data_IF_886952834865
#
_entry.id   IF_886952834865
#
_cell.length_a   1.000
_cell.length_b   1.000
_cell.length_c   1.000
_cell.angle_alpha   90.00
_cell.angle_beta   90.00
_cell.angle_gamma   90.00
#
_symmetry.space_group_name_H-M   'P 1'
#
loop_
_entity.id
_entity.type
_entity.pdbx_description
1 polymer ?
#
# COMPACT_ATOMS: atom_id res chain seq x y z
N UNK A 1 3.07 -15.39 -3.12
CA UNK A 1 1.29 -16.08 -2.68
C UNK A 1 0.99 -14.81 -3.39
N UNK A 2 -0.47 -15.39 -4.04
CA UNK A 2 -1.14 -14.87 -5.08
C UNK A 2 -2.47 -14.53 -4.33
N UNK A 3 -2.64 -12.81 -3.67
CA UNK A 3 -4.24 -12.92 -2.95
C UNK A 3 -5.05 -11.81 -3.96
N UNK A 4 -6.07 -11.47 -3.43
CA UNK A 4 -7.24 -10.67 -3.71
C UNK A 4 -7.51 -9.64 -2.54
N UNK A 5 -7.84 -8.16 -2.95
CA UNK A 5 -7.94 -7.55 -1.98
C UNK A 5 -9.23 -8.15 -0.72
N UNK A 6 -10.26 -9.23 -1.26
CA UNK A 6 -11.13 -9.65 -0.85
C UNK A 6 -10.84 -10.72 -0.17
N UNK A 7 -9.60 -11.58 -0.06
CA UNK A 7 -8.48 -12.50 0.34
C UNK A 7 -7.91 -11.77 1.75
N UNK A 8 -7.50 -10.60 1.52
CA UNK A 8 -6.79 -9.92 2.70
C UNK A 8 -7.52 -9.89 3.65
N UNK A 9 -9.05 -9.04 3.32
CA UNK A 9 -10.11 -8.63 4.36
C UNK A 9 -10.38 -9.58 5.41
N UNK A 10 -10.63 -11.18 4.67
CA UNK A 10 -11.23 -12.32 5.87
C UNK A 10 -9.84 -13.02 6.13
N UNK A 11 -8.88 -12.50 5.86
CA UNK A 11 -7.59 -13.13 6.47
C UNK A 11 -7.19 -14.34 6.07
N UNK A 12 -7.62 -14.85 4.96
CA UNK A 12 -7.40 -16.09 4.07
C UNK A 12 -5.88 -16.68 4.42
N UNK A 13 -5.98 -17.59 5.08
CA UNK A 13 -4.56 -18.30 5.36
C UNK A 13 -3.46 -17.20 5.95
N UNK A 14 -4.53 -16.99 7.61
CA UNK A 14 -3.41 -15.82 8.14
C UNK A 14 -2.64 -15.03 7.25
N UNK A 15 -3.10 -14.68 6.20
CA UNK A 15 -2.30 -13.22 5.30
C UNK A 15 -1.51 -12.03 5.90
N UNK A 16 -2.84 -11.75 6.93
CA UNK A 16 -2.36 -10.64 7.88
C UNK A 16 -0.98 -10.65 9.10
N UNK A 17 -1.26 -11.79 9.77
CA UNK A 17 -0.24 -11.90 10.60
C UNK A 17 1.06 -12.83 9.70
N UNK A 18 1.02 -13.01 9.06
CA UNK A 18 2.29 -13.42 8.17
C UNK A 18 3.28 -12.12 7.81
N UNK A 19 4.58 -12.03 8.12
CA UNK A 19 5.43 -10.86 8.01
C UNK A 19 5.84 -11.28 6.33
N UNK A 20 6.01 -10.48 5.38
CA UNK A 20 6.04 -10.36 4.06
C UNK A 20 7.06 -9.30 3.95
N UNK A 21 8.04 -9.23 2.71
CA UNK A 21 8.86 -8.09 2.61
C UNK A 21 7.70 -6.75 1.83
N UNK A 22 8.60 -5.36 2.41
CA UNK A 22 7.93 -4.08 2.22
C UNK A 22 7.81 -3.84 1.01
N UNK A 23 8.71 -4.29 0.27
CA UNK A 23 8.46 -3.73 -1.17
C UNK A 23 7.41 -4.65 -2.08
N UNK A 24 6.91 -6.24 -1.52
CA UNK A 24 5.75 -6.67 -2.23
C UNK A 24 4.54 -6.10 -1.67
N UNK A 25 4.38 -5.45 -0.41
CA UNK A 25 3.41 -4.32 0.14
C UNK A 25 3.15 -3.67 -0.34
N UNK A 26 4.00 -3.02 -0.96
CA UNK A 26 4.16 -1.24 -0.93
C UNK A 26 3.72 -1.55 -2.89
N UNK A 27 4.12 -2.73 -3.38
CA UNK A 27 3.86 -2.75 -4.83
C UNK A 27 1.99 -3.06 -4.67
N UNK A 28 1.43 -3.39 -4.10
CA UNK A 28 0.67 -3.66 -3.95
C UNK A 28 -0.47 -2.56 -3.72
N UNK A 29 -0.15 -1.83 -2.56
CA UNK A 29 -0.35 -0.79 -2.15
C UNK A 29 -0.63 0.82 -3.41
N UNK A 30 0.51 0.61 -4.01
CA UNK A 30 0.58 1.77 -5.26
C UNK A 30 -0.41 0.88 -6.37
N UNK A 31 -0.30 -0.41 -6.65
CA UNK A 31 -1.36 -0.83 -7.88
C UNK A 31 -3.04 -0.46 -7.01
N UNK A 32 -3.08 -0.26 -5.87
CA UNK A 32 -4.75 0.02 -5.61
C UNK A 32 -4.76 1.44 -5.86
N UNK A 33 -3.39 2.47 -5.34
CA UNK A 33 -3.74 3.47 -5.67
C UNK A 33 -4.09 4.01 -7.45
N UNK A 34 -3.00 3.06 -7.99
CA UNK A 34 -3.11 3.82 -9.53
C UNK A 34 -4.64 3.46 -10.09
N UNK A 35 -5.46 2.74 -9.16
CA UNK A 35 -6.91 2.76 -9.93
C UNK A 35 -7.69 3.94 -9.93
N UNK A 36 -7.11 5.02 -8.85
CA UNK A 36 -7.56 6.00 -8.18
C UNK A 36 -7.68 7.11 -9.62
N UNK A 37 -9.11 7.28 -10.05
CA UNK A 37 -8.89 8.19 -10.98
C UNK A 37 -8.46 9.72 -11.06
N UNK A 38 -8.92 10.40 -9.59
CA UNK A 38 -8.26 11.97 -9.63
C UNK A 38 -6.86 12.30 -8.83
N UNK A 39 -5.63 11.18 -9.43
CA UNK A 39 -4.48 11.47 -9.30
C UNK A 39 -4.20 12.26 -10.46
N UNK A 40 -3.66 13.56 -10.22
CA UNK A 40 -2.41 13.86 -10.91
C UNK A 40 -1.11 13.47 -11.86
N UNK A 41 -1.09 14.03 -12.50
CA UNK A 41 0.35 13.68 -13.52
C UNK A 41 1.17 12.88 -12.60
N UNK A 42 1.87 14.05 -11.67
CA UNK A 42 2.94 14.02 -10.66
C UNK A 42 2.58 12.83 -9.78
N UNK A 43 1.49 12.54 -9.13
CA UNK A 43 0.76 11.72 -8.80
C UNK A 43 1.41 10.31 -9.35
N UNK A 44 0.79 10.00 -10.70
CA UNK A 44 0.94 8.74 -11.33
C UNK A 44 2.16 8.31 -11.31
N UNK A 45 3.30 9.29 -11.79
CA UNK A 45 4.40 9.16 -11.69
C UNK A 45 5.20 8.71 -10.60
N UNK A 46 5.20 9.23 -9.58
CA UNK A 46 5.73 8.63 -8.29
C UNK A 46 5.24 7.32 -7.72
N UNK A 47 3.70 6.81 -8.31
CA UNK A 47 3.11 5.67 -7.87
C UNK A 47 3.74 4.83 -9.22
N UNK A 48 4.02 5.02 -10.24
CA UNK A 48 4.71 4.13 -11.29
C UNK A 48 6.33 3.79 -11.33
N UNK A 49 7.16 4.46 -10.22
CA UNK A 49 8.62 4.76 -10.68
C UNK A 49 8.73 3.61 -9.98
N UNK A 50 9.62 2.59 -9.94
CA UNK A 50 10.08 1.09 -9.50
C UNK A 50 11.22 0.98 -9.49
N UNK A 51 12.25 1.87 -9.10
CA UNK A 51 13.28 1.67 -9.11
C UNK A 51 14.11 1.73 -7.53
N UNK A 52 14.03 0.70 -6.96
CA UNK A 52 14.02 0.48 -5.30
C UNK A 52 15.16 -0.57 -5.62
N UNK A 53 16.31 -0.24 -5.86
CA UNK A 53 17.55 -1.45 -5.46
C UNK A 53 17.97 -1.80 -3.99
N UNK A 54 17.62 -0.55 -3.11
CA UNK A 54 18.18 -0.06 -1.95
C UNK A 54 17.56 0.12 -0.49
N UNK A 55 17.90 0.09 0.45
CA UNK A 55 17.53 0.47 1.93
C UNK A 55 17.11 1.50 1.74
N UNK A 56 17.95 2.25 1.02
CA UNK A 56 18.01 4.06 1.47
C UNK A 56 16.78 4.69 -0.02
N UNK A 57 16.78 3.93 -0.96
CA UNK A 57 15.55 4.10 -2.34
C UNK A 57 14.26 3.63 -1.48
N UNK A 58 14.50 2.34 -0.74
CA UNK A 58 13.09 1.89 0.00
C UNK A 58 12.45 3.05 0.87
N UNK A 59 13.09 3.33 1.66
CA UNK A 59 12.24 4.83 2.56
C UNK A 59 12.36 5.50 2.04
N UNK A 60 13.17 6.02 1.32
CA UNK A 60 12.76 7.27 0.38
C UNK A 60 11.09 6.93 -0.95
N UNK A 61 11.28 6.05 -1.45
CA UNK A 61 9.62 5.66 -1.96
C UNK A 61 8.61 5.86 -1.21
N UNK A 62 8.61 4.85 0.37
CA UNK A 62 7.53 4.87 1.07
C UNK A 62 7.17 6.19 1.39
N UNK A 63 8.23 6.90 2.14
CA UNK A 63 7.54 8.63 2.67
C UNK A 63 6.79 9.17 0.88
N UNK A 64 7.49 9.38 0.14
CA UNK A 64 7.15 9.81 -1.31
C UNK A 64 5.61 9.63 -1.34
N UNK A 65 5.40 8.07 -1.36
CA UNK A 65 3.79 7.49 -1.34
C UNK A 65 3.23 7.93 -0.29
N UNK A 66 3.61 8.17 1.17
CA UNK A 66 2.99 8.04 2.12
C UNK A 66 2.39 9.75 2.09
N UNK A 67 3.37 10.67 1.54
CA UNK A 67 2.67 12.01 1.44
C UNK A 67 1.45 11.56 0.37
N UNK A 68 1.75 11.64 -0.52
CA UNK A 68 0.74 11.19 -1.63
C UNK A 68 -0.72 10.88 -0.90
N UNK A 69 -0.46 9.65 -0.59
CA UNK A 69 -2.16 8.72 0.20
C UNK A 69 -2.37 9.83 1.49
N UNK A 70 -1.56 10.39 2.01
CA UNK A 70 -2.34 11.51 2.43
C UNK A 70 -2.86 12.54 2.17
N UNK A 71 -2.33 12.94 1.25
CA UNK A 71 -3.14 14.52 0.34
C UNK A 71 -3.99 13.57 -0.16
N UNK A 72 -4.10 12.78 -0.59
CA UNK A 72 -5.58 11.87 -1.04
C UNK A 72 -6.67 11.90 -0.14
N UNK A 73 -6.31 11.19 0.86
CA UNK A 73 -7.26 11.04 2.10
C UNK A 73 -7.56 12.07 2.69
N UNK A 74 -6.96 13.39 2.68
CA UNK A 74 -7.15 14.38 2.44
C UNK A 74 -8.66 15.35 1.64
N UNK A 75 -8.05 14.97 0.47
CA UNK A 75 -9.28 15.58 -0.66
C UNK A 75 -10.15 14.73 -0.83
N UNK A 76 -10.40 13.59 -0.09
CA UNK A 76 -11.55 12.64 0.02
C UNK A 76 -12.07 12.89 1.18
N UNK A 77 -11.80 14.05 1.74
CA UNK A 77 -12.37 14.32 3.02
C UNK A 77 -12.27 13.49 4.30
N UNK A 78 -11.64 12.50 4.52
CA UNK A 78 -11.23 11.61 5.45
C UNK A 78 -10.46 12.28 6.67
N UNK A 79 -11.19 12.84 7.67
CA UNK A 79 -10.32 14.04 8.72
C UNK A 79 -9.24 13.08 9.33
N UNK A 80 -7.97 12.49 8.73
CA UNK A 80 -7.19 11.69 9.54
C UNK A 80 -6.51 12.76 9.43
N UNK A 81 -5.63 12.62 10.95
CA UNK A 81 -3.94 13.34 11.17
C UNK A 81 -3.42 12.74 10.90
N UNK A 82 -1.94 13.41 10.89
CA UNK A 82 -0.39 12.52 10.21
C UNK A 82 -0.18 11.48 11.59
N UNK A 83 -0.71 12.10 12.96
CA UNK A 83 -0.15 11.11 13.82
C UNK A 83 -1.57 9.47 14.00
N UNK A 84 -2.48 9.47 13.64
CA UNK A 84 -3.29 8.82 13.09
C UNK A 84 -2.75 7.88 12.06
N UNK A 85 -2.66 8.64 10.75
CA UNK A 85 -1.62 8.45 9.45
C UNK A 85 -0.77 7.59 9.75
N UNK A 86 0.62 7.92 10.73
CA UNK A 86 1.06 6.62 11.40
C UNK A 86 1.02 5.56 11.97
N UNK A 87 0.08 5.81 12.57
CA UNK A 87 -0.10 4.36 13.83
C UNK A 87 -1.31 3.39 12.64
N UNK A 88 -1.77 3.48 11.22
CA UNK A 88 -2.58 2.99 10.70
C UNK A 88 -1.65 2.33 9.71
N UNK A 89 -0.81 2.66 9.15
CA UNK A 89 0.13 2.46 8.55
C UNK A 89 1.89 2.04 8.89
N UNK A 90 1.92 0.69 8.66
CA UNK A 90 3.42 0.46 9.25
C UNK A 90 5.04 0.18 8.28
N UNK A 91 3.60 0.21 6.99
CA UNK A 91 5.20 0.47 5.91
C UNK A 91 6.01 0.95 6.48
N UNK A 92 5.88 2.45 6.65
CA UNK A 92 7.38 3.40 6.81
C UNK A 92 8.01 3.13 7.85
N UNK A 93 8.13 2.11 8.69
CA UNK A 93 8.79 1.35 9.41
C UNK A 93 9.74 -0.62 9.22
N UNK A 94 9.43 -0.08 7.67
CA UNK A 94 9.86 -0.83 6.95
C UNK A 94 9.26 -2.59 7.04
N UNK A 95 8.06 -2.60 7.71
CA UNK A 95 7.46 -3.94 8.07
C UNK A 95 6.71 -3.59 6.91
N UNK A 96 6.55 -5.32 6.14
CA UNK A 96 5.90 -5.45 5.38
C UNK A 96 4.57 -6.17 6.21
N UNK A 97 3.08 -5.79 5.84
CA UNK A 97 1.90 -6.37 6.65
C UNK A 97 1.07 -6.00 5.71
N UNK A 98 0.16 -7.26 4.99
CA UNK A 98 -1.09 -6.59 4.50
C UNK A 98 -2.18 -6.11 5.32
N UNK A 99 -2.26 -5.86 6.63
CA UNK A 99 -2.95 -4.88 7.02
C UNK A 99 -2.95 -3.89 7.26
N UNK A 100 -1.52 -3.52 6.08
CA UNK A 100 -1.74 -2.11 5.35
C UNK A 100 -2.79 -1.78 4.36
N UNK A 101 -2.48 -2.87 3.39
CA UNK A 101 -3.97 -2.82 2.19
C UNK A 101 -5.22 -2.94 2.77
N UNK A 102 -5.49 -4.11 4.02
CA UNK A 102 -6.73 -4.00 4.94
C UNK A 102 -7.28 -2.45 4.90
N UNK A 103 -6.19 -1.63 5.89
CA UNK A 103 -6.05 -0.25 6.30
C UNK A 103 -6.56 0.52 5.33
N UNK A 104 -6.13 0.42 3.94
CA UNK A 104 -6.16 1.03 2.39
C UNK A 104 -7.79 1.10 2.22
N UNK A 105 -7.60 -0.09 2.15
CA UNK A 105 -9.36 -0.11 1.37
C UNK A 105 -10.83 0.18 2.30
N UNK A 106 -10.19 -0.05 3.64
CA UNK A 106 -11.31 -0.01 4.82
C UNK A 106 -11.30 1.69 4.95
N UNK A 107 -10.60 2.70 4.65
CA UNK A 107 -10.93 4.24 4.46
C UNK A 107 -12.11 4.49 3.54
N UNK A 108 -12.53 3.53 3.07
CA UNK A 108 -14.23 3.90 1.56
C UNK A 108 -13.69 5.06 0.89
N UNK A 109 -12.40 5.59 0.91
CA UNK A 109 -12.20 6.48 -0.07
C UNK A 109 -12.06 5.97 -1.72
N UNK A 110 -12.21 5.55 -1.90
CA UNK A 110 -12.92 4.76 -3.45
C UNK A 110 -14.14 4.82 -3.56
N UNK A 111 -14.36 5.47 -5.11
CA UNK A 111 -15.78 5.19 -5.32
C UNK A 111 -16.33 3.79 -5.51
N UNK A 112 -17.41 3.26 -6.06
CA UNK A 112 -17.95 1.65 -6.69
C UNK A 112 -16.73 1.54 -7.84
N UNK A 113 -16.78 2.14 -8.63
CA UNK A 113 -15.89 2.20 -9.75
C UNK A 113 -14.61 1.94 -9.89
N UNK A 114 -13.90 2.44 -8.80
CA UNK A 114 -12.47 2.66 -8.38
C UNK A 114 -12.36 1.20 -7.52
N UNK A 115 -13.39 0.43 -6.44
CA UNK A 115 -13.40 -0.27 -6.06
C UNK A 115 -13.44 -1.80 -6.62
N UNK A 116 -14.44 -1.95 -7.49
CA UNK A 116 -14.81 -2.68 -9.05
C UNK A 116 -13.67 -2.71 -9.36
N UNK A 117 -12.42 -1.88 -9.91
CA UNK A 117 -11.36 -2.38 -10.59
C UNK A 117 -10.36 -3.04 -9.24
N UNK A 118 -10.27 -2.04 -7.86
CA UNK A 118 -9.35 -3.13 -7.06
C UNK A 118 -9.73 -4.38 -6.64
N UNK A 119 -10.56 -4.24 -6.80
CA UNK A 119 -11.36 -6.08 -6.82
C UNK A 119 -11.39 -7.41 -7.47
N UNK A 120 -10.89 -6.89 -8.78
CA UNK A 120 -10.23 -7.33 -9.87
C UNK A 120 -8.58 -7.67 -9.70
N UNK A 121 -7.94 -6.88 -9.12
CA UNK A 121 -6.59 -7.47 -8.85
C UNK A 121 -6.08 -8.47 -7.68
N UNK A 122 -5.00 -8.93 -8.40
CA UNK A 122 -4.46 -9.87 -7.56
C UNK A 122 -2.69 -9.17 -7.23
N UNK A 123 -2.35 -9.43 -5.94
CA UNK A 123 -1.36 -8.75 -5.59
C UNK A 123 -0.41 -10.44 -5.03
N UNK A 124 0.73 -10.04 -5.63
CA UNK A 124 2.29 -11.15 -5.24
C UNK A 124 2.85 -11.54 -3.95
N UNK A 125 2.60 -11.24 -3.11
CA UNK A 125 3.67 -11.28 -1.33
C UNK A 125 4.65 -12.14 -1.64
N UNK A 126 5.59 -11.67 -1.01
CA UNK A 126 7.06 -12.76 -0.45
C UNK A 126 6.83 -12.16 0.89
N UNK A 127 7.32 -13.79 1.26
CA UNK A 127 7.18 -13.99 2.90
C UNK A 127 8.93 -13.23 3.23
N UNK A 128 9.08 -12.43 4.34
CA UNK A 128 9.78 -11.66 4.92
C UNK A 128 10.85 -13.37 5.72
N UNK A 129 12.03 -12.97 4.70
CA UNK A 129 13.15 -14.44 5.01
C UNK A 129 14.32 -13.84 5.87
N UNK A 130 14.51 -12.65 7.09
CA UNK A 130 15.73 -12.09 7.70
C UNK A 130 16.41 -12.02 6.72
N UNK A 131 17.02 -12.23 5.11
CA UNK A 131 18.26 -11.90 4.86
C UNK A 131 17.39 -10.84 3.13
N UNK A 132 16.44 -10.37 3.31
CA UNK A 132 15.96 -9.69 1.84
C UNK A 132 15.87 -8.20 2.25
N UNK A 133 16.00 -7.49 3.51
CA UNK A 133 16.67 -5.79 3.04
C UNK A 133 17.65 -5.93 2.31
N UNK A 134 17.24 -5.35 1.50
CA UNK A 134 18.46 -4.69 0.18
C UNK A 134 19.08 -3.54 1.29
N UNK A 135 20.54 -4.30 1.13
CA UNK A 135 21.81 -3.29 1.41
C UNK A 135 21.97 -2.07 1.61
#
# INVERSE_FOLDING_TARGET
>A
MWYSVEEIKENKDIINDLTLTVVSVYDALRKILSAVSDLTEEEKNVLTKNNINTLKETSKALKEFHEILFELIKRKKVNLTEEEMNKKFTYLELVGTTKDIKNLVELEIFSDEEMNKIKKMSFKFEPFNGCNLPE
#
